data_IF_415949185906
#
_entry.id   IF_415949185906
#
_cell.length_a   1.000
_cell.length_b   1.000
_cell.length_c   1.000
_cell.angle_alpha   90.00
_cell.angle_beta   90.00
_cell.angle_gamma   90.00
#
_symmetry.space_group_name_H-M   'P 1'
#
loop_
_entity.id
_entity.type
_entity.pdbx_description
1 polymer ?
#
# COMPACT_ATOMS: atom_id res chain seq x y z
N UNK A 1 6.06 16.74 10.79
CA UNK A 1 4.55 15.90 10.56
C UNK A 1 4.65 14.62 10.82
N UNK A 2 3.71 14.33 12.32
CA UNK A 2 4.01 13.07 13.15
C UNK A 2 3.85 11.61 12.20
N UNK A 3 3.00 12.07 11.43
CA UNK A 3 2.81 11.01 10.49
C UNK A 3 3.81 10.23 9.26
N UNK A 4 4.41 11.66 9.39
CA UNK A 4 5.18 10.97 8.17
C UNK A 4 6.74 11.04 8.86
N UNK A 5 6.72 10.91 10.57
CA UNK A 5 8.35 10.40 10.64
C UNK A 5 7.47 9.01 11.05
N UNK A 6 5.95 8.62 11.13
CA UNK A 6 5.77 7.50 11.70
C UNK A 6 6.11 6.41 10.50
N UNK A 7 5.73 6.33 9.07
CA UNK A 7 5.75 5.81 8.41
C UNK A 7 7.20 5.42 7.65
N UNK A 8 8.44 7.01 8.14
CA UNK A 8 9.88 6.43 7.89
C UNK A 8 10.33 7.32 7.03
N UNK A 9 9.31 8.74 6.79
CA UNK A 9 10.32 9.91 6.31
C UNK A 9 10.51 10.84 7.43
N UNK A 10 11.92 10.29 7.68
CA UNK A 10 12.15 11.24 8.46
C UNK A 10 13.54 11.58 8.64
N UNK A 11 14.18 11.32 6.78
CA UNK A 11 15.45 11.37 6.89
C UNK A 11 15.72 12.19 5.68
N UNK A 12 16.18 13.24 5.34
CA UNK A 12 16.58 14.26 4.19
C UNK A 12 17.11 13.56 2.86
N UNK A 13 17.83 12.38 3.52
CA UNK A 13 18.24 11.30 1.68
C UNK A 13 17.47 11.13 1.20
N UNK A 14 15.60 11.12 1.80
CA UNK A 14 14.78 10.98 1.14
C UNK A 14 13.85 11.46 0.17
N UNK A 15 14.53 12.87 0.18
CA UNK A 15 14.18 14.00 -0.77
C UNK A 15 12.95 14.61 -0.13
N UNK A 16 12.35 14.01 0.55
CA UNK A 16 11.00 14.38 1.52
C UNK A 16 11.15 14.05 2.96
N UNK A 17 10.87 14.60 4.00
CA UNK A 17 11.10 14.39 5.03
C UNK A 17 9.72 15.31 5.68
N UNK A 18 9.74 14.76 6.93
CA UNK A 18 8.74 15.58 8.57
C UNK A 18 8.98 16.88 8.58
N UNK A 19 10.34 17.44 8.17
CA UNK A 19 11.20 18.42 9.00
C UNK A 19 11.09 19.40 7.98
N UNK A 20 11.27 18.77 6.27
CA UNK A 20 11.57 20.06 5.80
C UNK A 20 10.56 20.01 4.48
N UNK A 21 9.07 19.23 4.68
CA UNK A 21 8.60 19.39 3.39
C UNK A 21 7.43 20.56 3.82
N UNK A 22 7.38 21.29 2.64
CA UNK A 22 6.10 22.66 3.06
C UNK A 22 4.64 21.78 3.31
N UNK A 23 3.94 22.23 4.20
CA UNK A 23 2.12 22.11 4.09
C UNK A 23 1.18 22.85 3.28
N UNK A 24 0.85 23.32 2.64
CA UNK A 24 -0.37 24.26 1.72
C UNK A 24 -1.65 23.93 2.37
N UNK A 25 -2.47 24.31 3.30
CA UNK A 25 -3.80 24.57 3.73
C UNK A 25 -4.85 25.56 2.58
N UNK A 26 -5.47 24.93 2.31
CA UNK A 26 -7.03 26.26 1.56
C UNK A 26 -8.03 25.31 1.80
N UNK A 27 -8.75 26.00 2.72
CA UNK A 27 -9.89 25.55 2.91
C UNK A 27 -11.03 26.64 2.85
N UNK A 28 -11.91 26.47 1.31
CA UNK A 28 -13.15 27.21 1.00
C UNK A 28 -14.94 26.54 1.80
N UNK A 29 -15.07 27.45 2.05
CA UNK A 29 -16.57 27.45 2.72
C UNK A 29 -17.72 26.76 2.07
N UNK A 30 -18.44 26.10 2.69
CA UNK A 30 -19.75 24.86 2.02
C UNK A 30 -20.62 26.14 1.06
N UNK A 31 -21.28 25.73 -0.17
CA UNK A 31 -22.05 26.47 -0.52
C UNK A 31 -23.42 26.55 1.01
N UNK A 32 -23.76 27.81 0.59
CA UNK A 32 -25.48 28.10 1.34
C UNK A 32 -26.15 27.25 1.02
N UNK A 33 -26.74 26.87 -0.28
CA UNK A 33 -27.48 25.83 -0.88
C UNK A 33 -27.32 24.90 -0.04
N UNK A 34 -26.07 23.99 -0.27
CA UNK A 34 -25.71 22.68 0.08
C UNK A 34 -25.70 22.96 1.40
N UNK A 35 -25.29 23.69 2.02
CA UNK A 35 -24.55 23.34 3.51
C UNK A 35 -26.11 23.37 4.32
N UNK A 36 -27.40 23.46 3.87
CA UNK A 36 -28.57 23.79 4.53
C UNK A 36 -29.36 22.21 4.72
N UNK A 37 -28.52 21.24 3.38
CA UNK A 37 -28.66 19.97 3.47
C UNK A 37 -27.94 19.14 3.91
N UNK A 38 -27.19 19.55 4.59
CA UNK A 38 -26.04 18.68 4.80
C UNK A 38 -25.82 19.17 6.59
N UNK A 39 -26.11 20.39 7.38
CA UNK A 39 -25.80 20.85 8.53
C UNK A 39 -26.84 20.24 9.41
N UNK A 40 -27.07 19.54 10.41
CA UNK A 40 -27.53 19.16 11.19
C UNK A 40 -28.02 20.53 11.98
N UNK A 41 -29.49 19.94 12.58
CA UNK A 41 -30.23 21.23 13.61
C UNK A 41 -31.05 20.61 15.04
N UNK A 42 -31.54 21.00 15.66
CA UNK A 42 -32.23 20.27 16.50
C UNK A 42 -33.41 19.55 16.16
N UNK A 43 -34.23 19.51 15.51
CA UNK A 43 -34.95 19.20 14.13
C UNK A 43 -34.67 18.28 13.30
N UNK A 44 -33.51 18.24 12.56
CA UNK A 44 -32.76 17.84 11.23
C UNK A 44 -31.55 17.33 11.95
N UNK A 45 -31.36 15.78 11.85
CA UNK A 45 -30.06 15.00 11.59
C UNK A 45 -29.00 15.63 10.35
N UNK A 46 -27.82 15.40 10.59
CA UNK A 46 -26.98 15.44 9.31
C UNK A 46 -26.52 14.89 8.39
N UNK A 47 -27.14 15.35 7.45
CA UNK A 47 -27.15 14.63 5.78
C UNK A 47 -25.72 14.84 5.32
N UNK A 48 -25.86 14.31 4.52
CA UNK A 48 -24.70 14.25 3.12
C UNK A 48 -24.56 15.24 2.15
N UNK A 49 -23.18 15.65 1.63
CA UNK A 49 -22.98 16.62 1.10
C UNK A 49 -22.62 15.91 -0.51
N UNK A 50 -23.12 14.94 -0.63
CA UNK A 50 -22.86 14.58 -1.84
C UNK A 50 -23.68 13.56 -2.11
N UNK A 51 -24.16 12.38 -3.17
CA UNK A 51 -24.63 11.37 -3.39
C UNK A 51 -23.57 9.98 -3.49
N UNK A 52 -23.68 9.50 -2.82
CA UNK A 52 -23.10 8.07 -2.50
C UNK A 52 -23.80 6.41 -2.74
N UNK A 53 -22.47 5.45 -3.86
CA UNK A 53 -23.08 4.24 -4.02
C UNK A 53 -21.72 3.46 -3.60
N UNK A 54 -21.67 2.47 -2.81
CA UNK A 54 -20.68 1.78 -2.16
C UNK A 54 -20.91 0.15 -2.88
N UNK A 55 -20.19 -0.50 -3.23
CA UNK A 55 -19.74 -1.78 -3.44
C UNK A 55 -19.17 -2.82 -2.28
N UNK A 56 -20.02 -4.04 -1.84
CA UNK A 56 -19.68 -4.84 -0.82
C UNK A 56 -19.13 -6.36 -1.78
N UNK A 57 -17.80 -7.14 -1.28
CA UNK A 57 -17.73 -8.12 -1.72
C UNK A 57 -17.02 -8.82 -0.46
N UNK A 58 -17.21 -10.28 -0.66
CA UNK A 58 -16.42 -10.86 0.15
C UNK A 58 -16.66 -12.65 -0.11
N UNK A 59 -15.34 -13.10 0.39
CA UNK A 59 -14.80 -14.35 -0.05
C UNK A 59 -15.06 -15.48 1.30
N UNK A 60 -15.14 -16.83 0.78
CA UNK A 60 -14.74 -17.54 2.09
C UNK A 60 -13.18 -18.34 1.85
N UNK A 61 -12.96 -17.78 0.69
CA UNK A 61 -10.85 -18.32 0.45
C UNK A 61 -10.31 -18.29 1.28
N UNK A 62 -10.59 -17.07 2.31
CA UNK A 62 -9.46 -16.80 3.58
C UNK A 62 -10.36 -17.05 5.23
N UNK A 63 -9.38 -16.71 6.52
CA UNK A 63 -10.61 -16.43 7.46
C UNK A 63 -10.93 -15.19 7.31
N UNK A 64 -9.99 -14.16 6.77
CA UNK A 64 -10.44 -12.76 7.10
C UNK A 64 -11.85 -12.12 5.77
N UNK A 65 -11.85 -13.52 5.08
CA UNK A 65 -13.18 -13.20 4.37
C UNK A 65 -12.79 -12.14 2.99
N UNK A 66 -11.52 -12.76 2.23
CA UNK A 66 -10.90 -11.77 1.16
C UNK A 66 -10.33 -12.80 0.28
N UNK A 67 -10.49 -12.29 -0.99
CA UNK A 67 -9.78 -13.21 -1.80
C UNK A 67 -7.96 -13.29 -1.42
N UNK A 68 -7.76 -14.58 -1.86
CA UNK A 68 -6.34 -14.74 -1.07
C UNK A 68 -5.31 -13.86 -2.21
N UNK A 69 -5.60 -13.76 -3.16
CA UNK A 69 -4.68 -12.82 -3.61
C UNK A 69 -4.09 -11.46 -3.71
N UNK A 70 -5.45 -10.95 -3.23
CA UNK A 70 -5.20 -9.67 -2.98
C UNK A 70 -4.81 -9.64 -1.15
N UNK A 71 -5.13 -10.60 -0.54
CA UNK A 71 -4.82 -10.86 1.20
C UNK A 71 -3.38 -10.89 1.43
N UNK A 72 -2.61 -11.59 0.60
CA UNK A 72 -1.25 -12.03 0.64
C UNK A 72 -0.04 -10.77 -0.17
N UNK A 73 -0.73 -10.17 -1.00
CA UNK A 73 -0.34 -8.53 -1.13
C UNK A 73 -0.41 -7.98 0.04
N UNK A 74 -1.17 -7.58 0.34
CA UNK A 74 -1.40 -7.10 1.65
C UNK A 74 -0.46 -7.17 2.63
N UNK A 75 -0.51 -8.48 2.79
CA UNK A 75 0.44 -9.72 3.94
C UNK A 75 2.10 -9.42 3.70
N UNK A 76 2.74 -9.19 2.22
CA UNK A 76 3.93 -8.65 2.05
C UNK A 76 4.26 -7.55 2.81
N UNK A 77 3.44 -6.64 1.70
CA UNK A 77 3.56 -5.32 1.95
C UNK A 77 3.96 -4.95 3.56
N UNK A 78 2.59 -5.38 4.16
CA UNK A 78 2.65 -5.36 5.86
C UNK A 78 3.82 -5.34 6.46
N UNK A 79 4.27 -7.05 6.31
CA UNK A 79 5.81 -7.99 6.79
C UNK A 79 6.62 -7.03 5.85
N UNK A 80 7.03 -6.41 4.80
CA UNK A 80 7.63 -5.44 4.89
C UNK A 80 8.64 -4.16 5.21
N UNK A 81 7.13 -3.65 5.70
CA UNK A 81 6.80 -2.46 6.85
C UNK A 81 7.25 -3.30 8.39
N UNK A 82 7.11 -4.05 8.68
CA UNK A 82 7.49 -4.53 9.89
C UNK A 82 9.02 -4.64 9.93
N UNK A 83 9.50 -5.30 9.03
CA UNK A 83 10.86 -5.73 8.36
C UNK A 83 11.98 -4.52 8.99
N UNK A 84 11.07 -3.71 8.27
CA UNK A 84 11.97 -2.07 8.14
C UNK A 84 12.11 -1.44 9.57
N UNK A 85 11.01 -1.35 9.83
CA UNK A 85 10.73 -0.44 11.56
C UNK A 85 11.39 -1.08 12.43
N UNK A 86 11.69 -2.73 12.00
CA UNK A 86 12.49 -3.35 13.34
C UNK A 86 13.57 -3.31 13.17
N UNK A 87 14.15 -2.76 12.07
CA UNK A 87 15.36 -2.61 11.81
C UNK A 87 16.37 -3.97 11.43
N UNK A 88 15.05 -4.77 10.56
CA UNK A 88 15.60 -5.93 10.47
C UNK A 88 16.43 -6.14 9.10
N UNK A 89 15.87 -5.42 8.23
CA UNK A 89 16.11 -4.68 7.00
C UNK A 89 16.44 -3.25 6.81
N UNK A 90 17.83 -2.55 7.15
CA UNK A 90 17.83 -1.63 7.57
C UNK A 90 18.25 -0.81 6.26
N UNK A 91 18.33 -1.22 5.45
CA UNK A 91 18.22 -1.00 4.01
C UNK A 91 16.78 -0.42 2.62
N UNK A 92 16.07 -0.78 3.51
CA UNK A 92 14.87 -0.85 2.98
C UNK A 92 14.18 0.30 3.12
N UNK A 93 13.54 1.20 2.33
CA UNK A 93 12.58 2.63 2.58
C UNK A 93 11.26 2.14 2.86
N UNK A 94 10.81 3.18 2.91
CA UNK A 94 9.10 3.21 2.79
C UNK A 94 8.11 2.91 1.46
N UNK A 95 8.74 2.83 0.43
CA UNK A 95 7.79 3.09 -0.64
C UNK A 95 7.87 1.02 -0.89
N UNK A 96 7.47 0.95 -1.41
CA UNK A 96 6.89 -0.78 -1.88
C UNK A 96 5.69 -1.25 -2.48
N UNK A 97 5.88 -2.00 -3.32
CA UNK A 97 4.78 -2.20 -3.65
C UNK A 97 4.66 -4.21 -4.07
N UNK A 98 3.64 -4.57 -4.24
CA UNK A 98 3.44 -6.50 -4.10
C UNK A 98 2.55 -6.50 -5.15
N UNK A 99 2.41 -7.66 -6.02
CA UNK A 99 1.27 -8.14 -6.63
C UNK A 99 1.93 -9.69 -6.61
N UNK A 100 0.36 -10.14 -6.27
CA UNK A 100 0.45 -12.11 -6.48
C UNK A 100 -0.43 -12.13 -7.37
N UNK A 101 -0.17 -13.83 -7.63
CA UNK A 101 -0.91 -14.22 -9.07
C UNK A 101 -0.84 -15.73 -8.58
N UNK A 102 -2.25 -15.81 -8.21
CA UNK A 102 -2.77 -17.51 -7.66
C UNK A 102 -3.73 -18.20 -8.71
N UNK A 103 -3.11 -19.32 -8.55
CA UNK A 103 -3.90 -20.12 -9.96
C UNK A 103 -5.09 -20.66 -9.07
N UNK A 104 -6.24 -20.89 -9.53
CA UNK A 104 -7.51 -21.04 -9.79
C UNK A 104 -7.62 -22.41 -10.03
N UNK A 105 -8.56 -23.56 -9.56
CA UNK A 105 -9.08 -24.63 -9.99
C UNK A 105 -10.52 -25.07 -9.23
N UNK A 106 -11.41 -25.04 -10.42
CA UNK A 106 -12.76 -24.69 -9.51
C UNK A 106 -13.06 -23.96 -9.03
N UNK A 107 -12.72 -22.96 -9.16
CA UNK A 107 -13.30 -21.69 -8.18
C UNK A 107 -12.52 -21.78 -6.88
N UNK A 108 -11.24 -22.58 -6.81
CA UNK A 108 -11.11 -22.30 -5.51
C UNK A 108 -9.25 -22.05 -6.04
N UNK A 109 -8.52 -21.40 -4.64
CA UNK A 109 -7.21 -21.13 -5.03
C UNK A 109 -6.87 -22.18 -4.36
N UNK A 110 -5.22 -23.02 -5.23
CA UNK A 110 -4.57 -23.91 -5.57
C UNK A 110 -3.02 -23.86 -5.28
N UNK A 111 -2.43 -22.43 -5.87
CA UNK A 111 -1.18 -22.30 -5.61
C UNK A 111 -0.81 -20.89 -6.12
N UNK A 112 0.36 -20.87 -5.44
CA UNK A 112 0.88 -19.54 -6.07
C UNK A 112 1.90 -19.78 -7.10
N UNK A 113 1.57 -19.01 -8.38
CA UNK A 113 2.21 -19.00 -9.51
C UNK A 113 3.81 -17.62 -9.89
N UNK A 114 3.08 -16.21 -9.26
CA UNK A 114 4.24 -15.45 -8.97
C UNK A 114 3.83 -14.68 -7.63
N UNK A 115 5.20 -14.09 -7.41
CA UNK A 115 5.15 -12.74 -6.59
C UNK A 115 5.74 -12.13 -7.38
N UNK A 116 5.28 -10.52 -7.31
CA UNK A 116 6.66 -9.42 -7.68
C UNK A 116 6.01 -8.81 -6.46
N UNK A 117 7.58 -8.49 -6.07
CA UNK A 117 7.86 -7.39 -4.57
C UNK A 117 8.82 -6.34 -4.71
N UNK A 118 8.34 -4.63 -5.18
CA UNK A 118 9.16 -3.77 -4.98
C UNK A 118 9.21 -2.94 -3.79
N UNK A 119 10.60 -2.79 -3.61
CA UNK A 119 11.41 -2.06 -2.42
C UNK A 119 12.22 -1.33 -2.53
N UNK A 120 12.01 0.38 -2.36
CA UNK A 120 13.23 1.42 -2.62
C UNK A 120 13.96 0.75 -0.94
N UNK A 121 14.97 1.13 -2.05
CA UNK A 121 16.56 0.85 -0.92
C UNK A 121 17.44 1.54 -0.84
N UNK A 122 18.20 1.92 0.28
CA UNK A 122 19.69 2.02 0.09
C UNK A 122 20.66 2.20 -1.35
N UNK A 123 21.64 2.79 -1.59
CA UNK A 123 22.39 2.40 -2.53
C UNK A 123 23.51 1.58 -2.14
N UNK A 124 23.62 1.37 -1.49
CA UNK A 124 24.85 0.28 -0.37
C UNK A 124 24.84 -1.08 -0.83
N UNK A 125 23.22 -1.44 -0.67
CA UNK A 125 22.94 -3.13 -1.21
C UNK A 125 22.54 -3.60 -2.92
N UNK A 126 23.31 -4.50 -2.99
CA UNK A 126 23.00 -5.18 -4.24
C UNK A 126 21.80 -5.96 -4.41
N UNK A 127 21.10 -5.88 -5.72
CA UNK A 127 20.05 -6.57 -5.70
C UNK A 127 19.77 -7.75 -5.68
N UNK A 128 20.73 -8.99 -5.80
CA UNK A 128 20.94 -10.05 -5.26
C UNK A 128 20.95 -10.09 -3.82
N UNK A 129 21.50 -9.74 -3.06
CA UNK A 129 21.17 -9.33 -1.35
C UNK A 129 19.81 -8.82 -1.29
N UNK A 130 19.03 -7.74 -1.70
CA UNK A 130 17.76 -7.57 -1.43
C UNK A 130 16.87 -8.72 -2.04
N UNK A 131 17.04 -9.19 -2.96
CA UNK A 131 16.12 -10.89 -3.32
C UNK A 131 16.27 -11.65 -2.04
N UNK A 132 17.59 -12.33 -2.24
CA UNK A 132 17.95 -12.89 -0.85
C UNK A 132 16.79 -12.78 0.54
N UNK A 133 17.29 -11.43 0.44
CA UNK A 133 17.03 -11.30 2.40
C UNK A 133 15.06 -10.61 2.16
N UNK A 134 14.99 -10.57 1.07
CA UNK A 134 13.48 -10.73 0.70
C UNK A 134 12.45 -12.19 0.50
N UNK A 135 13.61 -12.81 0.06
CA UNK A 135 12.64 -14.18 -0.31
C UNK A 135 12.61 -14.64 1.68
N UNK A 136 13.23 -14.36 2.25
CA UNK A 136 14.17 -15.33 3.59
C UNK A 136 12.56 -14.58 4.86
N UNK A 137 12.70 -13.16 4.51
CA UNK A 137 12.44 -12.48 5.75
C UNK A 137 11.21 -11.58 5.75
N UNK A 138 10.67 -11.98 4.29
CA UNK A 138 9.06 -11.40 3.62
C UNK A 138 8.70 -12.67 3.26
N UNK A 139 8.59 -12.80 2.26
CA UNK A 139 7.93 -14.04 1.60
C UNK A 139 7.49 -15.12 1.93
N UNK A 140 8.83 -16.10 2.36
CA UNK A 140 8.66 -17.29 2.87
C UNK A 140 7.63 -16.95 3.98
N UNK A 141 7.94 -16.14 5.21
CA UNK A 141 7.16 -16.44 5.79
C UNK A 141 5.71 -15.70 5.87
N UNK A 142 5.74 -15.05 4.65
CA UNK A 142 3.72 -14.67 4.57
C UNK A 142 3.10 -16.13 3.83
N UNK A 143 3.90 -16.35 2.56
CA UNK A 143 3.48 -17.70 2.22
C UNK A 143 3.01 -18.87 3.05
N UNK A 144 4.06 -19.24 3.94
CA UNK A 144 3.32 -20.33 5.12
C UNK A 144 3.35 -21.82 4.19
N UNK A 145 2.61 -22.06 4.64
CA UNK A 145 2.52 -23.62 3.65
C UNK A 145 1.70 -23.93 2.35
N UNK A 146 1.86 -22.03 1.64
CA UNK A 146 1.86 -22.22 0.12
C UNK A 146 3.54 -21.84 -0.66
N UNK A 147 4.20 -21.67 0.70
CA UNK A 147 4.78 -21.82 -0.16
C UNK A 147 5.56 -23.06 -0.80
N UNK A 148 6.33 -23.05 -2.21
CA UNK A 148 6.91 -23.86 -3.04
C UNK A 148 8.33 -23.02 -3.82
N UNK A 149 8.52 -24.12 -4.31
CA UNK A 149 10.13 -24.00 -4.73
C UNK A 149 10.43 -23.10 -6.77
N UNK A 150 8.67 -23.67 -6.71
CA UNK A 150 8.39 -23.42 -8.22
C UNK A 150 7.87 -22.08 -8.25
N UNK A 151 7.37 -20.80 -7.24
CA UNK A 151 6.90 -19.78 -7.47
C UNK A 151 7.72 -18.87 -8.49
N UNK A 152 7.30 -18.22 -9.14
CA UNK A 152 8.02 -17.15 -9.95
C UNK A 152 8.68 -15.81 -9.05
N UNK A 153 9.50 -15.65 -8.39
CA UNK A 153 9.50 -14.51 -7.73
C UNK A 153 10.23 -13.28 -8.45
N UNK A 154 9.95 -12.16 -8.64
CA UNK A 154 10.32 -10.76 -8.95
C UNK A 154 10.70 -9.63 -8.49
N UNK A 155 11.70 -9.33 -8.07
CA UNK A 155 12.22 -8.63 -7.01
C UNK A 155 13.22 -7.35 -7.90
N UNK A 156 12.11 -5.97 -7.42
CA UNK A 156 12.41 -4.99 -8.45
C UNK A 156 12.61 -5.23 -9.77
N UNK A 157 11.75 -5.83 -10.58
CA UNK A 157 12.25 -6.38 -12.08
C UNK A 157 12.40 -5.34 -12.61
N UNK A 158 12.15 -4.51 -12.54
CA UNK A 158 12.85 -2.85 -13.38
C UNK A 158 14.69 -2.20 -12.84
N UNK A 159 15.17 -2.97 -12.32
CA UNK A 159 16.69 -2.88 -11.32
C UNK A 159 16.35 -2.34 -10.35
N UNK A 160 17.44 -0.85 -10.03
CA UNK A 160 16.83 0.02 -8.80
C UNK A 160 15.82 0.57 -8.68
N UNK A 161 15.86 0.54 -7.24
CA UNK A 161 14.73 1.56 -7.06
C UNK A 161 15.28 2.06 -5.45
N UNK A 162 16.12 3.05 -5.99
CA UNK A 162 17.02 4.03 -4.85
C UNK A 162 15.92 5.51 -4.65
N UNK A 163 15.30 5.86 -5.76
CA UNK A 163 14.46 7.20 -5.70
C UNK A 163 12.96 6.61 -5.65
N UNK A 164 12.56 7.12 -4.43
CA UNK A 164 10.73 6.35 -4.56
C UNK A 164 10.22 7.61 -3.99
N UNK A 165 8.63 7.24 -3.34
CA UNK A 165 7.74 7.93 -1.65
C UNK A 165 7.91 9.41 -2.83
N UNK A 166 7.65 10.02 -1.94
CA UNK A 166 7.12 11.49 -2.55
C UNK A 166 7.27 12.31 -3.58
N UNK A 167 8.87 12.01 -3.65
CA UNK A 167 10.07 12.79 -4.47
C UNK A 167 10.08 12.06 -5.71
N UNK A 168 9.56 10.66 -5.91
CA UNK A 168 9.70 9.89 -7.00
C UNK A 168 8.05 10.14 -7.82
N UNK A 169 6.81 9.92 -7.42
CA UNK A 169 6.31 10.11 -7.93
C UNK A 169 5.18 10.59 -6.73
N UNK A 170 3.78 11.58 -7.47
CA UNK A 170 2.69 11.30 -6.34
C UNK A 170 1.67 10.69 -6.90
N UNK A 171 0.44 10.42 -5.72
CA UNK A 171 -0.67 9.85 -6.68
C UNK A 171 -1.58 9.94 -5.41
N UNK A 172 -2.82 10.11 -5.94
CA UNK A 172 -4.04 10.38 -5.55
C UNK A 172 -5.12 9.25 -4.38
N UNK A 173 -5.23 9.25 -3.82
CA UNK A 173 -5.77 8.00 -2.50
C UNK A 173 -7.24 8.76 -3.31
N UNK A 174 -8.67 7.70 -3.35
CA UNK A 174 -10.05 7.82 -3.70
C UNK A 174 -9.87 8.59 -5.36
N UNK A 175 -9.12 7.75 -6.14
CA UNK A 175 -9.34 8.21 -7.57
C UNK A 175 -10.88 7.61 -8.20
N UNK A 176 -11.29 6.82 -7.36
CA UNK A 176 -12.92 6.84 -7.66
C UNK A 176 -13.45 8.32 -8.18
N UNK A 177 -13.51 8.97 -6.92
CA UNK A 177 -14.19 10.87 -7.13
C UNK A 177 -13.72 11.40 -8.33
N UNK A 178 -12.59 10.96 -8.64
CA UNK A 178 -12.22 11.89 -10.09
C UNK A 178 -12.59 11.13 -11.25
N UNK A 179 -12.75 9.89 -10.85
CA UNK A 179 -13.59 9.03 -12.38
C UNK A 179 -15.07 9.31 -12.49
N UNK A 180 -15.51 10.29 -11.54
CA UNK A 180 -16.90 10.51 -11.66
C UNK A 180 -16.96 11.73 -11.89
N UNK A 181 -15.81 12.81 -12.04
CA UNK A 181 -16.07 13.80 -12.75
C UNK A 181 -16.12 14.24 -14.64
N UNK A 182 -16.01 12.61 -14.81
CA UNK A 182 -16.19 12.44 -16.41
C UNK A 182 -18.02 11.98 -16.97
#
# INVERSE_FOLDING_TARGET
LPIFTEIGYDNPDLKFDSHSCEVMIKLDPQSPHISQGVTGTDEKEQGAGDQGLMFGYASNETEELMPLPILLAHKLTKKLTDVRKNNQLPWARPDGKSQVSIRYEDDKPKAIEAIVLSTQHSPEITNEEITSQLIEHVIKPVCGDLWNDNIKIHVNPTGKFEIGGPHGDAGLTGKIGRAHVW
#
